data_IF_551604356932
#
_entry.id   IF_551604356932
#
_cell.length_a   1.000
_cell.length_b   1.000
_cell.length_c   1.000
_cell.angle_alpha   90.00
_cell.angle_beta   90.00
_cell.angle_gamma   90.00
#
_symmetry.space_group_name_H-M   'P 1'
#
loop_
_entity.id
_entity.type
_entity.pdbx_description
1 polymer ?
#
# COMPACT_ATOMS: atom_id res chain seq x y z
N UNK A 1 -9.41 6.53 -1.95
CA UNK A 1 -8.87 5.94 -2.66
C UNK A 1 -8.52 4.59 -3.21
N UNK A 2 -7.98 4.31 -4.67
CA UNK A 2 -7.67 3.19 -5.14
C UNK A 2 -5.97 2.78 -5.09
N UNK A 3 -5.96 1.83 -4.49
CA UNK A 3 -4.76 1.00 -3.77
C UNK A 3 -4.50 0.02 -4.73
N UNK A 4 -3.04 -0.03 -5.62
CA UNK A 4 -2.45 -0.90 -6.09
C UNK A 4 -1.16 -1.56 -5.90
N UNK A 5 -0.73 -2.39 -5.60
CA UNK A 5 0.56 -2.87 -5.07
C UNK A 5 0.75 -4.35 -6.12
N UNK A 6 1.98 -4.28 -6.88
CA UNK A 6 2.40 -4.99 -7.78
C UNK A 6 3.52 -5.75 -7.63
N UNK A 7 4.11 -6.87 -7.72
CA UNK A 7 5.92 -7.04 -8.50
C UNK A 7 5.75 -7.77 -9.66
N UNK A 8 6.98 -8.23 -10.54
CA UNK A 8 7.14 -8.14 -11.26
C UNK A 8 6.51 -9.56 -11.59
N UNK A 9 5.86 -10.54 -10.36
CA UNK A 9 5.49 -11.74 -10.67
C UNK A 9 3.85 -11.78 -10.40
N UNK A 10 3.48 -10.73 -9.31
CA UNK A 10 1.88 -10.58 -8.97
C UNK A 10 1.73 -9.39 -9.32
N UNK A 11 -0.35 -9.70 -9.27
CA UNK A 11 -0.66 -8.90 -7.87
C UNK A 11 -0.57 -8.71 -6.59
N UNK A 12 0.00 -8.02 -5.85
CA UNK A 12 -0.07 -8.17 -4.17
C UNK A 12 -1.33 -7.70 -3.47
N UNK A 13 -2.30 -6.72 -4.12
CA UNK A 13 -2.93 -6.06 -3.22
C UNK A 13 -3.72 -5.06 -4.49
N UNK A 14 -5.51 -4.96 -4.46
CA UNK A 14 -5.71 -4.18 -5.50
C UNK A 14 -7.21 -4.08 -4.58
N UNK A 15 -7.25 -2.70 -4.16
CA UNK A 15 -8.79 -2.37 -3.78
C UNK A 15 -8.86 -1.07 -3.21
N UNK A 16 -9.90 -0.19 -2.60
CA UNK A 16 -10.01 0.90 -2.14
C UNK A 16 -9.42 1.16 -0.42
N UNK A 17 -9.19 1.76 -0.50
CA UNK A 17 -8.33 1.90 1.05
C UNK A 17 -8.65 3.92 1.64
N UNK A 18 -8.54 3.80 2.67
CA UNK A 18 -8.79 5.01 3.49
C UNK A 18 -7.20 6.25 3.39
N UNK A 19 -6.05 5.04 3.04
CA UNK A 19 -4.60 5.72 3.37
C UNK A 19 -3.78 5.02 2.89
N UNK A 20 -2.28 5.43 2.51
CA UNK A 20 -1.46 4.43 2.65
C UNK A 20 0.09 5.13 3.41
N UNK A 21 0.37 4.68 4.13
CA UNK A 21 1.78 5.23 4.21
C UNK A 21 3.04 4.35 3.68
N UNK A 22 3.90 4.91 3.11
CA UNK A 22 4.94 4.23 2.08
C UNK A 22 6.21 4.98 3.16
N UNK A 23 7.49 3.97 3.02
CA UNK A 23 9.12 4.01 3.04
C UNK A 23 9.66 5.00 2.21
N UNK A 24 9.54 6.18 2.13
CA UNK A 24 10.11 6.90 0.86
C UNK A 24 11.41 6.96 1.21
N UNK A 25 12.27 7.39 0.15
CA UNK A 25 13.22 7.65 -0.03
C UNK A 25 14.39 8.57 1.65
N UNK A 26 13.49 9.59 1.75
CA UNK A 26 13.89 10.20 2.62
C UNK A 26 12.99 10.20 4.20
N UNK A 27 11.99 9.24 3.82
CA UNK A 27 11.38 8.74 5.23
C UNK A 27 9.71 8.19 4.70
N UNK A 28 8.94 7.76 5.89
CA UNK A 28 8.41 7.43 5.48
C UNK A 28 6.74 8.92 5.28
N UNK A 29 5.93 8.55 4.49
CA UNK A 29 5.14 9.39 4.26
C UNK A 29 3.70 9.23 4.07
N UNK A 30 2.43 9.71 4.21
CA UNK A 30 1.58 8.93 4.37
C UNK A 30 0.61 9.69 3.30
N UNK A 31 -0.48 9.48 2.53
CA UNK A 31 -1.15 9.99 1.78
C UNK A 31 -2.58 9.11 1.89
N UNK A 32 -3.75 10.81 1.82
CA UNK A 32 -5.15 10.00 1.85
C UNK A 32 -5.76 10.61 0.67
N UNK A 33 -6.98 10.45 0.74
CA UNK A 33 -7.64 10.55 -0.27
C UNK A 33 -7.18 11.72 -1.06
N UNK A 34 -7.20 12.15 -2.67
CA UNK A 34 -7.18 13.31 -3.17
C UNK A 34 -5.92 13.81 -2.96
N UNK A 35 -4.89 12.99 -2.38
CA UNK A 35 -3.93 13.87 -2.47
C UNK A 35 -3.23 14.14 -3.89
N UNK A 36 -2.75 15.15 -3.85
CA UNK A 36 -1.83 15.82 -4.81
C UNK A 36 -0.99 14.97 -5.65
N UNK A 37 -1.24 15.00 -7.08
CA UNK A 37 -0.29 13.74 -7.80
C UNK A 37 1.38 14.08 -7.63
N UNK A 38 1.74 12.64 -7.40
CA UNK A 38 3.25 12.31 -7.11
C UNK A 38 3.62 11.35 -7.54
N UNK A 39 5.15 10.77 -7.90
CA UNK A 39 6.13 10.20 -8.03
C UNK A 39 7.49 10.09 -7.05
N UNK A 40 7.16 8.86 -6.40
CA UNK A 40 8.40 8.87 -5.38
C UNK A 40 9.13 7.09 -5.00
N UNK A 41 10.32 7.75 -4.90
CA UNK A 41 11.36 6.03 -5.22
C UNK A 41 10.77 5.40 -3.53
N UNK A 42 10.97 4.49 -3.41
CA UNK A 42 10.78 3.83 -2.32
C UNK A 42 11.83 2.95 -1.60
N UNK A 43 12.31 2.85 -0.10
CA UNK A 43 13.10 1.69 -0.10
C UNK A 43 12.87 1.14 0.53
N UNK A 44 13.64 0.08 1.50
CA UNK A 44 13.33 -0.78 2.02
C UNK A 44 12.61 -0.46 3.73
N UNK A 45 11.50 -1.17 3.76
CA UNK A 45 10.34 -0.75 4.90
C UNK A 45 9.08 -1.18 4.44
N UNK A 46 8.25 -1.12 5.26
CA UNK A 46 6.59 -1.61 5.40
C UNK A 46 5.96 -0.06 4.51
N UNK A 47 4.98 -0.58 3.81
CA UNK A 47 4.30 -0.08 3.71
C UNK A 47 2.92 -0.68 4.53
N UNK A 48 2.60 0.47 4.85
CA UNK A 48 1.18 0.20 5.54
C UNK A 48 -0.58 0.82 4.75
N UNK A 49 -1.26 -0.24 4.99
CA UNK A 49 -2.41 0.04 4.18
C UNK A 49 -3.42 0.43 5.25
N UNK A 50 -4.03 1.48 5.18
CA UNK A 50 -5.14 1.46 6.20
C UNK A 50 -6.76 0.96 5.56
N UNK A 51 -7.35 0.50 5.95
CA UNK A 51 -8.33 -0.14 5.06
C UNK A 51 -9.68 -0.05 6.32
N UNK A 52 -10.66 0.75 5.57
CA UNK A 52 -12.02 0.75 6.25
C UNK A 52 -12.68 -0.56 7.34
N UNK A 53 -12.61 -1.25 6.69
CA UNK A 53 -12.51 -3.01 7.71
C UNK A 53 -11.97 -3.99 6.58
N UNK A 54 -10.93 -5.08 7.92
CA UNK A 54 -10.37 -6.36 6.83
C UNK A 54 -11.72 -6.96 6.30
N UNK A 55 -12.68 -6.87 7.23
CA UNK A 55 -14.41 -8.01 6.79
C UNK A 55 -14.25 -7.54 4.92
N UNK A 56 -14.01 -6.40 4.44
CA UNK A 56 -14.46 -6.03 3.37
C UNK A 56 -13.40 -6.68 2.39
N UNK A 57 -12.55 -7.24 3.07
CA UNK A 57 -11.43 -7.72 1.85
C UNK A 57 -11.52 -9.60 1.77
N UNK A 58 -11.39 -10.02 0.81
CA UNK A 58 -11.72 -11.17 0.62
C UNK A 58 -10.28 -11.92 0.78
N UNK A 59 -10.24 -12.60 2.24
CA UNK A 59 -8.74 -13.13 2.88
C UNK A 59 -8.14 -14.06 1.58
N UNK A 60 -9.03 -14.53 0.86
CA UNK A 60 -8.21 -16.08 -0.22
C UNK A 60 -7.67 -14.88 -1.38
N UNK A 61 -8.19 -13.86 -1.61
CA UNK A 61 -7.41 -12.98 -2.69
C UNK A 61 -6.27 -11.73 -2.23
N UNK A 62 -6.27 -12.01 -0.69
CA UNK A 62 -4.90 -11.52 -0.20
C UNK A 62 -3.71 -12.42 -0.70
N UNK A 63 -2.13 -11.64 -0.89
CA UNK A 63 -1.33 -12.15 -1.00
C UNK A 63 -0.76 -12.96 0.67
N UNK A 64 -0.24 -13.72 0.68
CA UNK A 64 0.41 -13.93 1.88
C UNK A 64 1.69 -13.19 2.49
N UNK A 65 2.16 -12.18 1.56
CA UNK A 65 2.84 -11.27 2.27
C UNK A 65 2.04 -10.40 2.88
N UNK A 66 0.89 -9.87 2.91
CA UNK A 66 0.14 -9.10 3.07
C UNK A 66 -0.54 -9.64 4.44
N UNK A 67 0.28 -8.81 5.85
CA UNK A 67 0.28 -9.35 7.46
C UNK A 67 -0.72 -8.22 8.10
N UNK A 68 -1.66 -8.65 8.89
CA UNK A 68 -2.36 -7.63 9.76
C UNK A 68 -1.40 -7.10 10.24
N UNK A 69 -1.88 -5.67 11.04
CA UNK A 69 -1.08 -5.39 12.21
C UNK A 69 -1.69 -5.59 13.33
N UNK A 70 -0.69 -6.01 14.25
CA UNK A 70 -1.68 -6.49 15.88
C UNK A 70 -2.26 -6.06 16.93
N UNK A 71 -2.29 -4.72 16.43
CA UNK A 71 -2.82 -3.46 17.53
C UNK A 71 -3.98 -2.92 16.64
N UNK A 72 -3.83 -3.06 14.92
CA UNK A 72 -4.93 -2.37 14.55
C UNK A 72 -5.59 -3.24 13.41
N UNK A 73 -6.65 -4.40 13.27
CA UNK A 73 -7.09 -4.83 12.54
C UNK A 73 -7.53 -4.19 11.23
N UNK A 74 -7.66 -2.71 11.01
CA UNK A 74 -7.91 -1.96 10.36
C UNK A 74 -6.40 -1.55 9.26
N UNK A 75 -5.26 -1.46 9.64
CA UNK A 75 -4.26 -2.00 9.12
C UNK A 75 -3.58 -3.02 8.49
N UNK A 76 -2.93 -2.70 7.23
CA UNK A 76 -2.31 -4.35 6.89
C UNK A 76 -0.95 -3.80 6.62
N UNK A 77 0.11 -4.94 6.47
CA UNK A 77 1.22 -4.41 6.57
C UNK A 77 1.74 -5.43 5.29
N UNK A 78 2.94 -4.84 4.87
CA UNK A 78 3.37 -5.33 3.41
C UNK A 78 5.03 -5.02 3.41
N UNK A 79 6.04 -5.79 3.84
CA UNK A 79 7.38 -5.23 3.80
C UNK A 79 7.86 -5.33 2.32
N UNK A 80 8.30 -4.32 1.67
CA UNK A 80 9.20 -3.87 0.51
C UNK A 80 10.92 -4.13 0.45
N UNK A 81 11.72 -4.27 -0.24
CA UNK A 81 12.47 -4.33 -0.80
C UNK A 81 13.32 -2.76 -0.79
N UNK A 82 12.43 -2.53 -2.14
CA UNK A 82 12.48 -1.20 -2.81
C UNK A 82 11.17 -1.50 -4.05
N UNK A 83 10.91 -0.12 -4.36
CA UNK A 83 9.85 0.45 -5.17
C UNK A 83 9.56 1.87 -5.68
N UNK A 84 8.69 2.00 -6.28
CA UNK A 84 8.30 3.26 -6.83
C UNK A 84 6.48 3.50 -6.39
N UNK A 85 6.24 4.42 -6.10
CA UNK A 85 4.98 5.00 -6.21
C UNK A 85 4.20 6.34 -6.76
N UNK A 86 3.60 5.69 -7.34
CA UNK A 86 2.93 6.53 -8.53
C UNK A 86 1.49 7.03 -7.73
N UNK A 87 1.25 8.26 -7.56
CA UNK A 87 -0.33 8.72 -7.35
C UNK A 87 -0.80 9.54 -8.30
N UNK A 88 -2.13 9.47 -8.52
CA UNK A 88 -2.71 10.29 -9.87
C UNK A 88 -4.44 9.66 -9.86
N UNK A 89 -5.03 11.46 -10.21
CA UNK A 89 -6.02 10.83 -9.84
C UNK A 89 -6.72 9.57 -8.77
N UNK A 90 -6.73 10.36 -8.01
CA UNK A 90 -7.00 9.61 -6.54
C UNK A 90 -6.73 7.87 -6.83
N UNK A 91 -5.60 7.76 -7.04
CA UNK A 91 -5.17 6.13 -7.31
C UNK A 91 -3.83 6.15 -6.79
N UNK A 92 -3.50 5.32 -6.15
CA UNK A 92 -2.15 5.01 -6.06
C UNK A 92 -1.47 3.75 -6.40
N UNK A 93 -0.77 3.52 -6.87
CA UNK A 93 0.23 2.40 -8.09
C UNK A 93 1.92 2.21 -6.49
N UNK A 94 2.05 1.00 -6.72
CA UNK A 94 3.42 0.26 -5.74
C UNK A 94 3.84 -0.65 -6.60
N UNK A 95 5.17 0.02 -7.37
CA UNK A 95 5.33 -1.27 -7.76
C UNK A 95 6.43 -2.03 -6.67
N UNK A 96 6.67 -2.82 -6.26
CA UNK A 96 7.43 -3.15 -5.57
C UNK A 96 8.53 -4.26 -6.30
N UNK A 97 9.40 -4.30 -5.88
CA UNK A 97 10.72 -5.39 -6.09
C UNK A 97 10.47 -6.61 -5.23
#
# INVERSE_FOLDING_TARGET
>A
MFLEIVSPEAILFSSEVDAIAVPGEHGEFQMLNNHAPIVANLKEGLVKIHVHSQQHLVLDDLNGLLVPHVDDDKILTLQINSGTLEFNDNKAIVLAD
#
